data_IF_067973394857
#
_entry.id   IF_067973394857
#
_cell.length_a   1.000
_cell.length_b   1.000
_cell.length_c   1.000
_cell.angle_alpha   90.00
_cell.angle_beta   90.00
_cell.angle_gamma   90.00
#
_symmetry.space_group_name_H-M   'P 1'
#
loop_
_entity.id
_entity.type
_entity.pdbx_description
1 polymer ?
#
# COMPACT_ATOMS: atom_id res chain seq x y z
N UNK A 1 37.93 48.25 6.03
CA UNK A 1 38.10 49.79 5.07
C UNK A 1 39.29 50.17 4.86
N UNK A 2 40.22 50.50 4.26
CA UNK A 2 39.88 51.57 3.18
C UNK A 2 39.73 50.26 1.60
N UNK A 3 38.97 50.68 0.89
CA UNK A 3 38.78 51.51 -0.29
C UNK A 3 39.16 50.73 -1.57
N UNK A 4 38.70 50.94 -2.89
CA UNK A 4 38.59 50.78 -4.42
C UNK A 4 39.14 50.82 -4.96
N UNK A 5 39.09 50.46 -6.37
CA UNK A 5 39.19 51.34 -7.52
C UNK A 5 40.39 50.82 -8.20
N UNK A 6 40.99 50.24 -9.24
CA UNK A 6 40.49 50.13 -10.52
C UNK A 6 41.67 50.24 -11.50
N UNK A 7 41.69 49.20 -12.51
CA UNK A 7 41.63 49.09 -14.02
C UNK A 7 41.71 47.54 -14.41
N UNK A 8 40.01 47.94 -15.41
CA UNK A 8 40.17 48.52 -16.79
C UNK A 8 41.12 47.96 -17.82
N UNK A 9 40.96 46.67 -18.27
CA UNK A 9 41.44 46.35 -19.62
C UNK A 9 40.00 45.36 -20.08
N UNK A 10 39.51 46.01 -21.45
CA UNK A 10 38.34 45.27 -21.98
C UNK A 10 38.89 44.72 -23.77
N UNK A 11 38.25 43.69 -24.48
CA UNK A 11 38.68 43.40 -25.59
C UNK A 11 39.10 41.70 -25.37
N UNK A 12 39.17 40.80 -26.33
CA UNK A 12 37.59 40.69 -27.12
C UNK A 12 37.73 39.28 -27.55
N UNK A 13 36.41 38.59 -28.37
CA UNK A 13 35.91 37.04 -28.23
C UNK A 13 36.76 36.14 -28.84
N UNK A 14 36.56 34.88 -28.78
CA UNK A 14 37.10 33.98 -29.82
C UNK A 14 36.38 31.93 -29.59
N UNK A 15 35.52 32.26 -30.37
CA UNK A 15 35.29 30.52 -30.86
C UNK A 15 35.25 29.56 -29.75
N UNK A 16 33.73 29.05 -29.18
CA UNK A 16 33.53 27.83 -28.92
C UNK A 16 32.89 27.10 -30.29
N UNK A 17 33.79 25.86 -30.71
CA UNK A 17 33.28 25.35 -31.55
C UNK A 17 32.81 24.14 -30.61
N UNK A 18 31.00 23.54 -30.93
CA UNK A 18 30.85 22.25 -30.46
C UNK A 18 31.10 21.22 -31.32
N UNK A 19 32.05 20.38 -30.82
CA UNK A 19 32.33 19.04 -31.83
C UNK A 19 31.52 17.53 -31.64
N UNK A 20 30.56 17.69 -32.08
CA UNK A 20 29.86 16.31 -32.23
C UNK A 20 30.35 15.32 -32.90
N UNK A 21 30.61 14.05 -31.66
CA UNK A 21 30.92 12.61 -32.28
C UNK A 21 30.01 11.80 -31.64
N UNK A 22 29.12 11.43 -32.75
CA UNK A 22 28.13 10.28 -32.62
C UNK A 22 28.95 9.04 -31.62
N UNK A 23 28.12 8.33 -30.70
CA UNK A 23 27.80 7.02 -30.64
C UNK A 23 28.83 5.61 -31.06
N UNK A 24 29.15 4.72 -30.31
CA UNK A 24 27.34 3.96 -30.09
C UNK A 24 27.38 2.86 -28.77
N UNK A 25 26.16 2.47 -28.25
CA UNK A 25 25.24 1.26 -27.62
C UNK A 25 26.36 1.45 -26.39
N UNK A 26 26.11 1.80 -24.88
CA UNK A 26 25.63 0.67 -24.16
C UNK A 26 24.86 0.84 -23.13
N UNK A 27 23.85 0.29 -22.98
CA UNK A 27 22.17 -0.14 -22.60
C UNK A 27 21.95 0.47 -21.02
N UNK A 28 20.82 0.51 -20.48
CA UNK A 28 20.63 1.43 -19.62
C UNK A 28 21.11 1.02 -18.64
N UNK A 29 21.50 2.49 -17.90
CA UNK A 29 21.94 2.62 -16.53
C UNK A 29 21.07 2.83 -15.34
N UNK A 30 21.62 1.33 -14.46
CA UNK A 30 20.72 0.38 -13.35
C UNK A 30 21.07 1.92 -12.14
N UNK A 31 20.08 2.70 -11.25
CA UNK A 31 20.26 3.45 -11.14
C UNK A 31 20.99 3.31 -9.41
N UNK A 32 21.16 3.68 -9.01
CA UNK A 32 22.18 3.42 -7.35
C UNK A 32 21.52 3.16 -6.40
N UNK A 33 21.64 1.82 -5.95
CA UNK A 33 20.41 1.30 -4.52
C UNK A 33 21.18 2.06 -3.26
N UNK A 34 20.32 2.27 -2.37
CA UNK A 34 20.46 2.86 -1.23
C UNK A 34 21.63 1.89 -0.37
N UNK A 35 22.20 2.45 0.05
CA UNK A 35 23.24 1.58 0.76
C UNK A 35 22.37 0.85 2.10
N UNK A 36 22.56 -0.66 2.22
CA UNK A 36 22.00 -1.75 2.99
C UNK A 36 23.10 -1.43 4.41
N UNK A 37 22.69 -1.56 5.41
CA UNK A 37 24.11 -1.67 6.86
C UNK A 37 24.26 -3.62 6.42
N UNK A 38 25.77 -3.20 6.57
CA UNK A 38 26.30 -4.29 6.72
C UNK A 38 26.12 -5.56 7.91
N UNK A 39 25.53 -6.69 7.33
CA UNK A 39 24.99 -8.04 8.28
C UNK A 39 25.59 -9.07 7.80
N UNK A 40 26.73 -8.71 8.50
CA UNK A 40 27.87 -10.32 8.48
C UNK A 40 26.88 -11.56 8.19
N UNK A 41 27.58 -12.35 7.32
CA UNK A 41 27.26 -13.71 7.11
C UNK A 41 27.61 -14.59 8.72
N UNK A 42 26.48 -15.08 9.25
CA UNK A 42 26.26 -16.41 10.05
C UNK A 42 26.27 -17.36 9.06
N UNK A 43 28.31 -17.75 9.26
CA UNK A 43 28.20 -19.29 9.15
C UNK A 43 27.72 -19.82 10.11
N UNK A 44 27.09 -21.23 9.54
CA UNK A 44 26.33 -22.50 10.00
C UNK A 44 27.51 -23.45 10.15
N UNK A 45 28.28 -23.19 11.17
CA UNK A 45 29.67 -24.14 11.55
C UNK A 45 28.79 -25.09 12.37
N UNK A 46 29.01 -26.05 11.42
CA UNK A 46 28.82 -27.85 11.91
C UNK A 46 29.59 -28.45 13.37
N UNK A 47 28.74 -28.58 14.53
CA UNK A 47 29.20 -28.92 15.53
C UNK A 47 28.19 -29.88 16.14
N UNK A 48 28.31 -31.38 15.44
CA UNK A 48 28.45 -32.12 16.17
C UNK A 48 28.95 -33.04 17.08
N UNK A 49 28.79 -32.43 17.90
CA UNK A 49 29.99 -32.58 19.39
C UNK A 49 29.20 -34.10 20.19
N UNK A 50 29.56 -35.19 20.47
CA UNK A 50 28.81 -36.03 21.33
C UNK A 50 28.52 -36.07 22.75
N UNK A 51 27.73 -36.09 23.14
CA UNK A 51 28.13 -36.00 25.11
C UNK A 51 29.34 -37.36 25.46
N UNK A 52 29.55 -37.01 26.59
CA UNK A 52 31.23 -37.57 27.05
C UNK A 52 30.65 -38.91 27.40
N UNK A 53 31.31 -40.16 27.38
CA UNK A 53 31.26 -41.57 27.85
C UNK A 53 31.97 -41.40 29.17
N UNK A 54 31.46 -41.19 30.49
CA UNK A 54 32.02 -41.63 32.27
C UNK A 54 32.31 -42.86 31.78
N UNK A 55 33.65 -43.79 31.53
CA UNK A 55 33.62 -44.80 32.43
C UNK A 55 34.17 -44.96 33.81
N UNK A 56 33.59 -45.67 34.37
CA UNK A 56 34.45 -46.38 35.76
C UNK A 56 34.45 -45.48 36.91
N UNK A 57 33.91 -46.26 38.24
CA UNK A 57 34.47 -47.93 38.53
C UNK A 57 33.61 -48.72 39.17
N UNK A 58 33.71 -50.30 38.84
CA UNK A 58 33.00 -51.34 39.70
C UNK A 58 33.85 -51.39 40.70
N UNK A 59 32.88 -51.72 42.84
CA UNK A 59 33.90 -52.55 43.17
C UNK A 59 33.27 -53.75 43.34
N UNK A 60 33.80 -54.72 43.20
CA UNK A 60 33.76 -55.78 43.54
C UNK A 60 33.10 -55.93 44.57
N UNK A 61 32.27 -57.38 45.14
CA UNK A 61 31.82 -57.52 46.57
C UNK A 61 30.55 -58.35 46.83
N UNK A 62 30.91 -59.39 46.87
CA UNK A 62 30.33 -61.01 47.07
C UNK A 62 28.92 -60.90 47.97
N UNK A 63 28.29 -61.57 47.94
CA UNK A 63 27.48 -62.85 48.85
C UNK A 63 25.91 -62.89 48.80
N UNK A 64 25.50 -63.56 48.32
CA UNK A 64 23.90 -64.37 49.26
C UNK A 64 22.59 -63.85 47.77
N UNK A 65 22.64 -64.67 47.24
CA UNK A 65 21.05 -64.94 47.11
C UNK A 65 20.50 -66.63 47.86
N UNK A 66 19.77 -66.11 48.85
CA UNK A 66 18.79 -66.98 48.99
C UNK A 66 17.36 -66.69 48.15
N UNK A 67 17.19 -67.80 47.37
CA UNK A 67 15.94 -68.09 47.17
C UNK A 67 14.50 -67.96 48.12
N UNK A 68 13.33 -67.28 48.25
CA UNK A 68 12.36 -68.31 47.73
C UNK A 68 11.00 -67.22 47.56
N UNK A 69 10.22 -67.53 47.31
CA UNK A 69 9.16 -68.05 45.79
C UNK A 69 8.41 -67.02 45.61
N UNK A 70 7.55 -66.90 44.01
CA UNK A 70 6.42 -66.85 43.73
C UNK A 70 5.65 -65.79 44.28
N UNK A 71 5.44 -64.60 43.91
CA UNK A 71 4.32 -64.04 44.76
C UNK A 71 3.72 -62.40 43.73
N UNK A 72 3.45 -62.55 42.48
CA UNK A 72 2.42 -61.64 42.42
C UNK A 72 3.05 -60.53 41.79
N UNK A 73 3.26 -60.37 40.46
CA UNK A 73 3.28 -59.33 39.46
C UNK A 73 2.43 -57.50 40.07
N UNK A 74 3.14 -57.03 40.23
CA UNK A 74 2.30 -55.45 40.39
C UNK A 74 1.59 -54.94 39.27
N UNK A 75 0.95 -54.36 39.23
CA UNK A 75 -0.12 -53.67 38.03
C UNK A 75 0.62 -52.39 37.24
N UNK A 76 1.06 -52.97 36.09
CA UNK A 76 1.48 -51.35 35.39
C UNK A 76 1.09 -49.90 35.09
N UNK A 77 1.07 -49.50 36.02
CA UNK A 77 0.62 -48.15 36.39
C UNK A 77 0.56 -47.20 36.92
N UNK A 78 1.29 -47.83 38.05
CA UNK A 78 1.28 -46.91 39.65
C UNK A 78 2.68 -46.74 39.84
N UNK A 79 3.65 -46.77 39.15
CA UNK A 79 5.10 -47.16 39.07
C UNK A 79 5.71 -45.39 38.48
N UNK A 80 5.16 -44.55 37.58
CA UNK A 80 5.94 -43.57 36.97
C UNK A 80 4.78 -42.78 37.88
N UNK A 81 3.75 -42.32 38.14
CA UNK A 81 3.07 -41.30 39.30
C UNK A 81 3.94 -41.50 40.93
N UNK A 82 4.41 -42.77 41.19
CA UNK A 82 5.47 -42.67 42.88
C UNK A 82 6.63 -42.40 42.54
N UNK A 83 6.82 -42.13 41.31
CA UNK A 83 8.67 -41.66 40.58
C UNK A 83 8.63 -40.14 40.80
N UNK A 84 7.40 -39.65 40.21
CA UNK A 84 6.96 -38.53 39.77
C UNK A 84 7.05 -37.55 41.27
N UNK A 85 6.08 -38.52 41.90
CA UNK A 85 6.03 -37.57 43.41
C UNK A 85 7.06 -37.94 44.33
N UNK A 86 8.35 -39.10 44.03
CA UNK A 86 9.12 -39.06 44.32
C UNK A 86 10.15 -37.79 44.44
N UNK A 87 10.41 -37.58 42.77
CA UNK A 87 11.12 -36.62 42.37
C UNK A 87 10.32 -35.20 42.64
N UNK A 88 8.94 -35.02 43.01
CA UNK A 88 8.32 -34.17 43.19
C UNK A 88 9.26 -33.76 44.86
N UNK A 89 8.74 -34.51 45.53
CA UNK A 89 9.24 -34.34 46.86
C UNK A 89 11.04 -34.42 47.10
N UNK A 90 11.33 -34.85 46.44
CA UNK A 90 12.61 -34.37 46.81
C UNK A 90 13.00 -33.21 46.08
N UNK A 91 12.75 -32.88 44.86
CA UNK A 91 13.19 -31.37 44.87
C UNK A 91 12.43 -30.27 45.40
N UNK A 92 11.45 -30.50 46.67
CA UNK A 92 10.75 -29.78 47.40
C UNK A 92 11.58 -29.72 48.53
N UNK A 93 12.12 -31.06 48.66
CA UNK A 93 13.22 -30.78 50.28
C UNK A 93 14.70 -30.65 49.72
N UNK A 94 14.92 -30.36 48.30
CA UNK A 94 15.70 -29.70 47.94
C UNK A 94 15.69 -27.70 47.64
N UNK A 95 14.51 -27.65 47.76
CA UNK A 95 14.39 -25.85 47.92
C UNK A 95 14.05 -25.20 48.95
N UNK A 96 13.24 -26.91 49.89
CA UNK A 96 13.47 -26.23 51.63
C UNK A 96 14.92 -25.84 51.87
N UNK A 97 15.74 -27.00 51.64
CA UNK A 97 17.67 -26.79 51.97
C UNK A 97 18.54 -25.80 51.39
N UNK A 98 18.09 -25.16 49.81
CA UNK A 98 18.54 -24.29 49.17
C UNK A 98 17.84 -22.95 49.94
N UNK A 99 16.71 -22.69 50.30
CA UNK A 99 15.94 -21.59 51.05
C UNK A 99 16.72 -21.78 52.73
N UNK A 100 16.60 -22.63 53.03
CA UNK A 100 17.62 -22.95 54.62
C UNK A 100 19.19 -22.33 54.29
N UNK A 101 19.79 -22.69 53.21
CA UNK A 101 21.17 -21.87 52.69
C UNK A 101 21.05 -20.41 52.53
N UNK A 102 20.06 -19.75 52.13
CA UNK A 102 20.26 -19.12 52.03
C UNK A 102 19.99 -18.04 52.47
N UNK A 103 19.06 -18.07 53.56
CA UNK A 103 19.00 -17.47 54.66
C UNK A 103 20.20 -17.85 56.06
N UNK A 104 20.97 -18.53 55.91
CA UNK A 104 22.22 -18.73 56.41
C UNK A 104 23.73 -18.10 55.77
N UNK A 105 22.93 -17.49 54.25
CA UNK A 105 24.04 -16.78 53.89
C UNK A 105 23.75 -15.13 54.35
N UNK A 106 22.39 -14.76 54.25
CA UNK A 106 21.94 -13.42 54.86
C UNK A 106 21.93 -13.04 56.15
N UNK A 107 22.52 -14.10 56.97
CA UNK A 107 22.82 -14.06 58.24
C UNK A 107 24.60 -14.03 58.63
N UNK A 108 25.47 -14.78 57.74
CA UNK A 108 26.61 -14.79 57.69
C UNK A 108 27.40 -13.30 56.73
N UNK A 109 26.23 -12.70 55.78
CA UNK A 109 27.10 -11.49 54.72
C UNK A 109 25.94 -10.95 54.64
N UNK A 110 25.29 -10.19 55.25
CA UNK A 110 24.13 -9.00 55.73
C UNK A 110 24.41 -7.69 54.60
N UNK A 111 26.13 -7.86 54.04
CA UNK A 111 26.00 -6.79 52.87
C UNK A 111 26.20 -7.19 51.70
N UNK A 112 26.73 -8.68 51.18
CA UNK A 112 26.04 -8.91 49.61
C UNK A 112 24.75 -9.81 49.58
N UNK A 113 24.13 -9.88 50.91
CA UNK A 113 22.86 -10.07 50.47
C UNK A 113 22.08 -9.03 50.42
N UNK A 114 22.35 -7.66 50.94
CA UNK A 114 21.66 -6.13 50.18
C UNK A 114 22.01 -6.12 49.00
N UNK A 115 23.26 -6.05 48.78
CA UNK A 115 23.68 -6.03 47.23
C UNK A 115 23.28 -6.92 46.43
N UNK A 116 23.13 -8.20 46.60
CA UNK A 116 22.56 -8.65 45.73
C UNK A 116 20.83 -8.63 45.28
N UNK A 117 20.36 -8.02 46.55
CA UNK A 117 18.72 -7.68 46.15
C UNK A 117 19.05 -6.12 45.81
N UNK A 118 19.58 -4.85 46.06
CA UNK A 118 20.05 -3.83 45.10
C UNK A 118 20.53 -4.17 43.51
N UNK A 119 21.35 -5.22 43.03
CA UNK A 119 21.51 -5.64 41.80
C UNK A 119 20.22 -5.80 41.54
N UNK A 120 19.83 -6.96 42.00
CA UNK A 120 17.95 -7.65 41.37
C UNK A 120 17.09 -6.28 41.14
N UNK A 121 16.78 -5.20 41.83
CA UNK A 121 16.10 -3.87 41.78
C UNK A 121 16.49 -3.24 40.45
N UNK A 122 17.83 -3.20 40.66
CA UNK A 122 18.58 -2.02 39.37
C UNK A 122 17.98 -3.13 37.78
N UNK A 123 18.24 -4.43 37.74
CA UNK A 123 18.00 -5.22 37.03
C UNK A 123 16.36 -5.36 36.35
N UNK A 124 15.58 -5.02 37.58
CA UNK A 124 14.01 -5.15 37.28
C UNK A 124 14.05 -3.60 36.40
N UNK A 125 14.72 -2.66 37.10
CA UNK A 125 14.60 -1.11 36.22
C UNK A 125 15.16 -0.77 35.25
N UNK A 126 15.68 -1.85 34.50
CA UNK A 126 16.44 -1.74 33.52
C UNK A 126 15.77 -2.70 32.76
N UNK A 127 15.18 -3.81 32.85
CA UNK A 127 14.12 -4.35 31.85
C UNK A 127 12.92 -3.96 31.85
N UNK A 128 12.38 -2.72 32.84
CA UNK A 128 11.44 -1.88 32.76
C UNK A 128 12.08 -0.86 31.18
N UNK A 129 13.22 -0.03 31.59
CA UNK A 129 13.25 0.17 30.65
C UNK A 129 13.50 -0.14 29.00
N UNK A 130 13.61 -1.45 29.29
CA UNK A 130 14.03 -2.32 27.91
C UNK A 130 12.63 -2.54 27.37
N UNK A 131 11.71 -3.27 27.87
CA UNK A 131 10.25 -2.93 27.55
C UNK A 131 9.34 -1.99 27.18
N UNK A 132 10.01 -1.27 27.94
CA UNK A 132 9.16 -0.20 27.39
C UNK A 132 9.88 0.52 25.87
N UNK A 133 11.09 0.59 25.84
CA UNK A 133 11.96 0.95 24.90
C UNK A 133 11.23 0.02 23.24
N UNK A 134 10.69 -1.19 23.53
CA UNK A 134 10.59 -2.21 22.81
C UNK A 134 9.18 -2.05 22.18
N UNK A 135 8.07 -1.68 23.34
CA UNK A 135 7.43 -1.09 23.29
C UNK A 135 7.03 0.13 22.25
N UNK A 136 7.74 0.81 22.63
CA UNK A 136 8.03 2.26 22.12
C UNK A 136 8.49 2.04 20.18
N UNK A 137 9.11 1.37 20.15
CA UNK A 137 9.81 0.60 18.86
C UNK A 137 8.69 0.01 18.27
N UNK A 138 8.00 -0.69 18.65
CA UNK A 138 7.27 -1.52 17.92
C UNK A 138 5.73 -0.73 17.64
N UNK A 139 5.35 0.04 18.38
CA UNK A 139 4.36 1.39 18.00
C UNK A 139 4.97 1.97 16.66
N UNK A 140 6.13 2.40 16.64
CA UNK A 140 6.49 3.12 15.49
C UNK A 140 6.84 2.52 14.41
N UNK A 141 7.18 1.06 14.90
CA UNK A 141 7.19 0.28 13.36
C UNK A 141 5.96 0.14 12.71
N UNK A 142 4.73 -0.35 13.77
CA UNK A 142 3.20 -0.37 13.51
C UNK A 142 2.69 0.91 12.89
N UNK A 143 2.81 1.83 13.17
CA UNK A 143 2.41 3.48 12.68
C UNK A 143 3.16 3.59 11.54
N UNK A 144 4.83 3.37 10.91
CA UNK A 144 4.96 3.11 9.43
C UNK A 144 4.57 2.13 8.67
N UNK A 145 4.60 1.38 9.30
CA UNK A 145 4.09 0.08 8.05
C UNK A 145 2.59 0.60 7.73
N UNK A 146 1.48 0.91 8.81
CA UNK A 146 0.36 1.45 8.43
C UNK A 146 0.06 2.84 7.59
N UNK A 147 1.49 3.74 7.56
CA UNK A 147 1.45 4.53 6.69
C UNK A 147 1.71 3.75 5.50
N UNK A 148 2.61 3.70 5.09
CA UNK A 148 3.10 2.85 3.70
C UNK A 148 1.68 2.11 3.59
N UNK A 149 1.12 1.51 3.84
CA UNK A 149 -0.02 0.81 3.68
C UNK A 149 -0.92 1.76 2.94
N UNK A 150 -1.29 2.75 3.68
CA UNK A 150 -2.19 3.91 3.22
C UNK A 150 -1.66 4.60 2.17
N UNK A 151 -0.05 4.80 2.19
CA UNK A 151 0.14 5.58 0.61
C UNK A 151 0.42 4.48 -0.58
N UNK A 152 0.60 2.88 -0.32
CA UNK A 152 0.61 2.19 -1.15
C UNK A 152 -1.20 1.95 -1.96
N UNK A 153 -1.71 2.18 -1.11
CA UNK A 153 -3.33 2.00 -1.23
C UNK A 153 -4.18 3.35 -1.65
N UNK A 154 -3.68 4.69 -1.65
CA UNK A 154 -3.53 5.95 -2.32
C UNK A 154 -3.20 5.75 -3.46
N UNK A 155 -2.12 5.37 -3.68
CA UNK A 155 -1.11 5.46 -5.27
C UNK A 155 -1.68 4.06 -6.08
N UNK A 156 -2.64 3.22 -5.38
CA UNK A 156 -3.19 1.98 -5.98
C UNK A 156 -4.31 3.16 -6.42
N UNK A 157 -5.38 3.81 -6.05
CA UNK A 157 -6.65 4.41 -6.23
C UNK A 157 -6.21 5.35 -7.27
N UNK A 158 -4.82 6.32 -6.92
CA UNK A 158 -4.54 7.03 -7.96
C UNK A 158 -4.51 6.17 -9.78
N UNK A 159 -3.68 4.94 -9.34
CA UNK A 159 -3.83 4.30 -10.89
C UNK A 159 -4.69 3.72 -11.29
N UNK A 160 -5.86 3.72 -10.76
CA UNK A 160 -6.91 3.07 -11.41
C UNK A 160 -7.57 4.20 -11.46
N UNK A 161 -7.37 5.64 -11.04
CA UNK A 161 -8.35 6.84 -11.88
C UNK A 161 -7.33 7.10 -12.89
N UNK A 162 -6.37 7.19 -12.87
CA UNK A 162 -5.44 7.20 -14.32
C UNK A 162 -5.77 6.26 -15.57
N UNK A 163 -6.28 5.10 -15.50
CA UNK A 163 -6.29 4.11 -16.35
C UNK A 163 -8.06 4.51 -16.77
N UNK A 164 -8.89 4.58 -15.82
CA UNK A 164 -10.34 4.85 -16.09
C UNK A 164 -9.96 5.77 -17.08
N UNK A 165 -9.27 7.38 -16.73
CA UNK A 165 -9.47 8.74 -17.40
C UNK A 165 -8.49 8.19 -18.64
N UNK A 166 -7.69 7.30 -18.89
CA UNK A 166 -7.42 7.28 -20.75
C UNK A 166 -8.14 6.18 -21.11
N UNK A 167 -9.21 5.74 -21.12
CA UNK A 167 -10.17 4.68 -21.18
C UNK A 167 -11.27 6.03 -21.50
N UNK A 168 -11.95 6.69 -20.96
CA UNK A 168 -12.38 7.69 -21.10
C UNK A 168 -12.02 8.87 -22.08
N UNK A 169 -10.58 9.17 -22.01
CA UNK A 169 -10.24 10.33 -23.40
C UNK A 169 -10.55 9.64 -24.20
N UNK A 170 -9.71 8.20 -25.14
CA UNK A 170 -10.02 7.00 -25.61
C UNK A 170 -11.48 7.16 -26.24
N UNK A 171 -12.05 6.65 -25.54
CA UNK A 171 -13.81 6.68 -25.73
C UNK A 171 -14.26 8.23 -25.86
N UNK A 172 -13.68 9.18 -25.62
CA UNK A 172 -14.69 11.07 -25.93
C UNK A 172 -13.92 11.00 -26.66
N UNK A 173 -12.35 10.63 -27.66
CA UNK A 173 -11.87 10.82 -28.84
C UNK A 173 -12.35 9.98 -30.22
N UNK A 174 -12.37 8.91 -29.20
CA UNK A 174 -13.72 7.85 -30.76
C UNK A 174 -15.03 8.36 -30.80
N UNK A 175 -15.48 9.17 -29.91
CA UNK A 175 -17.06 9.79 -30.11
C UNK A 175 -16.94 11.28 -30.68
N UNK A 176 -16.02 11.36 -30.89
CA UNK A 176 -15.75 12.76 -31.81
C UNK A 176 -15.78 13.88 -30.51
N UNK A 177 -15.65 13.97 -29.10
CA UNK A 177 -15.61 14.95 -28.52
C UNK A 177 -14.63 16.00 -29.06
N UNK A 178 -15.10 17.22 -28.37
CA UNK A 178 -14.80 18.48 -28.70
C UNK A 178 -13.33 18.70 -27.81
N UNK A 179 -12.44 18.87 -28.83
CA UNK A 179 -10.78 19.59 -28.47
C UNK A 179 -10.72 20.90 -27.79
N UNK A 180 -9.85 21.74 -26.60
CA UNK A 180 -9.39 22.66 -25.92
C UNK A 180 -10.87 22.90 -24.94
N UNK A 181 -11.21 24.02 -24.81
CA UNK A 181 -12.11 24.10 -23.93
C UNK A 181 -11.92 25.89 -23.09
N UNK A 182 -11.92 26.04 -22.36
CA UNK A 182 -12.13 27.18 -21.06
C UNK A 182 -10.92 27.62 -20.54
N UNK A 183 -10.47 28.63 -20.39
CA UNK A 183 -9.51 28.74 -19.21
C UNK A 183 -9.79 28.07 -17.77
N UNK A 184 -10.52 27.41 -17.61
CA UNK A 184 -10.62 26.59 -15.95
C UNK A 184 -10.66 25.56 -16.73
N UNK A 185 -10.92 24.62 -17.49
CA UNK A 185 -10.70 23.31 -17.97
C UNK A 185 -11.29 23.06 -19.60
N UNK A 186 -10.52 21.90 -19.90
CA UNK A 186 -11.17 21.52 -21.42
C UNK A 186 -12.65 20.66 -21.42
N UNK A 187 -12.72 20.53 -22.56
CA UNK A 187 -13.96 19.73 -22.95
C UNK A 187 -14.36 18.26 -22.05
N UNK A 188 -12.53 17.31 -22.58
CA UNK A 188 -12.95 16.48 -21.68
C UNK A 188 -12.65 16.56 -20.01
N UNK A 189 -12.29 17.58 -19.58
CA UNK A 189 -12.47 17.72 -17.96
C UNK A 189 -13.79 17.74 -18.00
N UNK A 190 -14.49 18.44 -18.40
CA UNK A 190 -16.26 18.60 -17.87
C UNK A 190 -16.60 17.47 -18.17
N UNK A 191 -16.48 17.07 -19.62
CA UNK A 191 -17.13 15.01 -19.88
C UNK A 191 -16.76 14.33 -18.53
N UNK A 192 -15.31 14.13 -17.89
CA UNK A 192 -15.05 13.54 -16.88
C UNK A 192 -15.80 13.87 -15.65
N UNK A 193 -16.20 14.99 -15.56
CA UNK A 193 -16.74 15.45 -14.02
C UNK A 193 -18.51 15.53 -14.30
N UNK A 194 -18.82 15.72 -15.57
CA UNK A 194 -20.53 15.27 -15.59
C UNK A 194 -20.63 13.95 -16.02
N UNK A 195 -19.81 12.76 -16.34
CA UNK A 195 -20.23 11.52 -17.00
C UNK A 195 -19.67 10.89 -16.19
N UNK A 196 -17.91 11.31 -16.19
CA UNK A 196 -17.36 10.06 -15.72
C UNK A 196 -17.58 9.13 -14.34
N UNK A 197 -18.27 9.69 -13.69
CA UNK A 197 -19.33 8.78 -12.91
C UNK A 197 -20.09 7.67 -13.30
N UNK A 198 -20.83 7.81 -14.17
CA UNK A 198 -21.34 6.79 -15.17
C UNK A 198 -20.48 5.60 -15.76
N UNK A 199 -19.65 5.76 -15.38
CA UNK A 199 -18.61 4.46 -16.25
C UNK A 199 -17.62 3.95 -14.90
N UNK A 200 -17.47 2.37 -15.01
CA UNK A 200 -16.70 2.16 -14.01
C UNK A 200 -15.99 0.89 -15.02
N UNK A 201 -14.81 1.30 -14.43
CA UNK A 201 -13.32 0.50 -14.94
C UNK A 201 -13.60 -1.00 -14.50
N UNK A 202 -13.77 -1.94 -15.42
CA UNK A 202 -14.17 -3.23 -15.50
C UNK A 202 -13.05 -3.99 -15.88
N UNK A 203 -12.54 -5.75 -16.18
CA UNK A 203 -12.59 -6.08 -16.80
C UNK A 203 -12.83 -7.48 -17.41
N UNK A 204 -12.76 -7.17 -18.77
CA UNK A 204 -12.97 -8.30 -19.48
C UNK A 204 -12.01 -9.00 -19.96
N UNK A 205 -11.85 -10.44 -20.27
CA UNK A 205 -10.85 -11.24 -21.18
C UNK A 205 -9.29 -10.28 -20.99
N UNK A 206 -9.18 -10.60 -19.81
CA UNK A 206 -7.64 -9.68 -19.28
C UNK A 206 -7.26 -8.50 -19.64
N UNK A 207 -8.34 -7.41 -20.26
CA UNK A 207 -8.26 -6.23 -20.20
C UNK A 207 -8.66 -5.60 -20.02
N UNK A 208 -8.45 -4.27 -19.94
CA UNK A 208 -9.31 -3.31 -18.98
C UNK A 208 -9.98 -2.86 -19.85
N UNK A 209 -11.38 -2.16 -19.25
CA UNK A 209 -12.77 -1.98 -20.26
C UNK A 209 -13.55 -0.77 -19.68
N UNK A 210 -14.23 0.20 -20.33
CA UNK A 210 -15.06 0.69 -18.80
C UNK A 210 -16.41 0.25 -20.09
N UNK A 211 -17.14 0.45 -18.46
CA UNK A 211 -18.77 -0.49 -18.64
C UNK A 211 -20.16 1.10 -18.05
N UNK A 212 -20.29 1.43 -18.84
CA UNK A 212 -21.78 2.23 -18.28
C UNK A 212 -22.29 1.97 -16.90
N UNK A 213 -22.97 2.18 -16.25
CA UNK A 213 -23.69 2.08 -15.10
C UNK A 213 -24.90 3.24 -15.11
N UNK A 214 -25.88 2.57 -14.20
CA UNK A 214 -27.05 3.27 -13.62
C UNK A 214 -26.68 4.16 -12.72
N UNK A 215 -27.34 4.33 -12.15
CA UNK A 215 -27.49 5.26 -10.44
C UNK A 215 -27.77 4.50 -9.70
N UNK A 216 -28.14 3.11 -9.91
CA UNK A 216 -27.83 1.89 -8.75
C UNK A 216 -26.09 1.62 -8.64
N UNK A 217 -25.63 1.67 -9.28
CA UNK A 217 -24.42 1.35 -9.98
C UNK A 217 -24.48 -0.30 -10.36
N UNK A 218 -25.62 -0.53 -11.41
CA UNK A 218 -25.49 -1.64 -12.04
C UNK A 218 -25.22 -1.54 -13.85
N UNK A 219 -24.48 -2.17 -14.63
CA UNK A 219 -24.15 -2.34 -15.76
C UNK A 219 -25.47 -1.18 -16.70
N UNK A 220 -25.31 -0.65 -17.03
CA UNK A 220 -26.13 -0.25 -17.35
C UNK A 220 -27.32 -0.67 -18.78
N UNK A 221 -28.21 -1.27 -19.23
CA UNK A 221 -28.81 -2.06 -20.03
C UNK A 221 -30.24 -1.00 -20.90
N UNK A 222 -30.26 -1.49 -21.67
CA UNK A 222 -31.40 -0.57 -22.62
C UNK A 222 -32.01 -1.82 -23.28
N UNK A 223 -33.14 -2.07 -23.28
CA UNK A 223 -33.93 -3.50 -23.51
C UNK A 223 -33.87 -4.28 -22.65
N UNK A 224 -33.33 -5.06 -21.75
CA UNK A 224 -32.64 -5.85 -21.03
C UNK A 224 -31.17 -5.89 -21.10
N UNK A 225 -30.66 -5.60 -22.57
CA UNK A 225 -28.87 -5.76 -22.79
C UNK A 225 -28.56 -4.94 -22.45
N UNK A 226 -27.33 -5.66 -21.69
CA UNK A 226 -25.86 -4.36 -21.38
C UNK A 226 -25.58 -3.70 -22.56
N UNK A 227 -25.40 -2.56 -22.24
CA UNK A 227 -25.01 -1.27 -23.46
C UNK A 227 -23.21 -1.21 -23.31
N UNK A 228 -22.73 -1.15 -24.63
CA UNK A 228 -21.52 -1.20 -24.66
C UNK A 228 -21.02 0.84 -24.38
N UNK A 229 -19.81 0.57 -23.75
CA UNK A 229 -19.28 2.06 -23.81
C UNK A 229 -19.68 2.93 -25.12
N UNK A 230 -19.28 2.47 -26.30
CA UNK A 230 -19.34 3.25 -27.51
C UNK A 230 -21.12 3.87 -27.57
N UNK A 231 -21.64 2.63 -27.20
CA UNK A 231 -23.39 2.92 -27.50
C UNK A 231 -23.49 3.75 -26.82
N UNK A 232 -23.38 3.77 -25.44
CA UNK A 232 -23.83 4.61 -24.37
C UNK A 232 -23.13 6.33 -24.73
N UNK A 233 -22.16 6.01 -24.99
CA UNK A 233 -21.13 7.89 -25.98
C UNK A 233 -21.99 8.04 -27.30
N UNK A 234 -22.26 7.18 -27.68
CA UNK A 234 -23.93 7.76 -28.91
C UNK A 234 -25.02 8.05 -28.07
N UNK A 235 -25.86 7.93 -27.36
CA UNK A 235 -26.55 8.68 -26.81
C UNK A 235 -26.66 9.16 -25.76
N UNK A 236 -24.99 9.53 -24.92
CA UNK A 236 -24.86 10.84 -24.64
C UNK A 236 -24.51 12.34 -26.03
N UNK A 237 -24.12 11.85 -26.58
CA UNK A 237 -24.12 12.94 -28.24
C UNK A 237 -25.59 13.06 -28.62
N UNK A 238 -26.85 12.33 -28.79
CA UNK A 238 -28.28 12.67 -28.84
C UNK A 238 -28.73 13.19 -27.52
N UNK A 239 -27.88 13.40 -26.61
CA UNK A 239 -28.68 13.99 -24.89
C UNK A 239 -28.62 15.25 -25.40
N UNK A 240 -29.62 16.19 -24.63
CA UNK A 240 -30.25 17.02 -24.93
C UNK A 240 -28.96 18.94 -24.36
N UNK A 241 -28.88 17.93 -22.96
CA UNK A 241 -27.58 18.40 -22.07
C UNK A 241 -26.19 17.93 -22.75
N UNK A 242 -25.85 16.97 -22.79
CA UNK A 242 -24.45 16.60 -23.19
C UNK A 242 -24.01 16.67 -24.64
N UNK A 243 -25.07 16.15 -25.49
CA UNK A 243 -24.55 17.00 -26.95
C UNK A 243 -23.41 18.07 -27.25
N UNK A 244 -23.52 18.95 -26.44
CA UNK A 244 -22.32 20.15 -26.76
C UNK A 244 -20.91 19.73 -26.51
N UNK A 245 -20.69 18.39 -25.64
CA UNK A 245 -19.35 18.12 -25.46
C UNK A 245 -18.82 17.55 -26.88
N UNK A 246 -19.35 17.49 -27.74
CA UNK A 246 -18.98 16.48 -29.29
C UNK A 246 -19.41 17.71 -30.29
N UNK A 247 -18.61 17.22 -31.28
CA UNK A 247 -18.56 17.76 -32.51
C UNK A 247 -19.85 17.37 -32.86
N UNK A 248 -20.88 18.50 -33.84
CA UNK A 248 -21.60 18.40 -34.86
C UNK A 248 -21.35 17.38 -35.92
N UNK A 249 -21.71 16.64 -36.58
CA UNK A 249 -21.27 15.87 -37.74
C UNK A 249 -22.12 16.89 -38.55
N UNK A 250 -21.27 17.03 -39.41
CA UNK A 250 -21.66 17.76 -40.36
C UNK A 250 -21.89 16.78 -41.99
N UNK A 251 -23.39 16.34 -41.65
CA UNK A 251 -23.50 14.62 -43.09
C UNK A 251 -25.22 14.60 -42.66
N UNK A 252 -25.89 15.20 -43.34
CA UNK A 252 -26.93 14.91 -44.49
C UNK A 252 -28.18 14.76 -43.74
N UNK A 253 -28.11 14.89 -42.18
CA UNK A 253 -29.69 14.96 -41.73
C UNK A 253 -29.44 16.17 -40.93
N UNK A 254 -29.59 16.99 -41.73
CA UNK A 254 -30.00 18.09 -41.28
C UNK A 254 -31.35 17.95 -41.18
N UNK A 255 -32.14 18.06 -40.10
CA UNK A 255 -33.48 18.56 -39.84
C UNK A 255 -33.06 19.08 -38.59
N UNK A 256 -32.90 20.64 -39.25
CA UNK A 256 -32.44 22.18 -37.97
C UNK A 256 -31.52 21.98 -37.18
N UNK A 257 -30.68 21.80 -38.00
CA UNK A 257 -29.51 22.69 -37.80
C UNK A 257 -28.75 23.53 -38.50
N UNK A 258 -29.08 24.40 -38.81
CA UNK A 258 -28.70 25.49 -39.54
C UNK A 258 -28.04 26.38 -38.73
N UNK A 259 -26.64 27.36 -38.34
CA UNK A 259 -25.79 27.79 -37.64
C UNK A 259 -26.42 27.98 -36.87
N UNK A 260 -26.23 27.12 -35.39
CA UNK A 260 -27.05 27.22 -34.58
C UNK A 260 -28.31 28.55 -33.73
N UNK A 261 -28.78 28.50 -34.06
CA UNK A 261 -30.01 30.10 -33.72
C UNK A 261 -30.09 29.39 -32.52
N UNK A 262 -29.95 30.73 -31.56
CA UNK A 262 -30.68 31.08 -30.33
C UNK A 262 -31.92 30.61 -30.25
N UNK A 263 -32.41 30.54 -29.18
CA UNK A 263 -33.79 30.75 -29.27
C UNK A 263 -34.61 31.83 -29.25
N UNK A 264 -34.30 32.48 -29.95
CA UNK A 264 -34.84 34.43 -30.90
C UNK A 264 -34.25 34.12 -32.26
N UNK A 265 -33.92 33.26 -32.54
CA UNK A 265 -33.55 32.84 -34.53
C UNK A 265 -32.71 33.50 -35.02
N UNK A 266 -31.29 33.83 -34.06
CA UNK A 266 -30.11 34.86 -33.88
C UNK A 266 -28.96 33.63 -34.56
N UNK A 267 -28.06 33.48 -35.54
CA UNK A 267 -26.95 32.49 -35.49
C UNK A 267 -26.35 32.72 -35.10
N UNK A 268 -26.07 32.07 -33.93
CA UNK A 268 -24.94 32.11 -33.29
C UNK A 268 -23.46 30.97 -33.66
N UNK A 269 -22.60 31.19 -33.30
CA UNK A 269 -21.80 30.50 -33.34
C UNK A 269 -21.44 29.60 -32.47
N UNK A 270 -21.43 28.56 -32.76
CA UNK A 270 -21.32 27.48 -31.51
C UNK A 270 -19.43 27.08 -31.61
N UNK A 271 -19.01 27.93 -32.09
CA UNK A 271 -17.51 27.60 -31.85
C UNK A 271 -16.26 28.54 -31.39
N UNK A 272 -16.99 29.75 -31.19
CA UNK A 272 -16.42 30.63 -30.54
C UNK A 272 -16.90 31.00 -28.87
N UNK A 273 -18.24 30.15 -28.51
CA UNK A 273 -18.82 30.06 -27.25
C UNK A 273 -17.44 29.55 -26.64
N UNK A 274 -17.78 29.74 -25.08
CA UNK A 274 -17.16 28.69 -23.87
C UNK A 274 -17.89 27.47 -23.56
N UNK A 275 -17.01 26.39 -23.16
CA UNK A 275 -18.16 25.22 -22.30
C UNK A 275 -19.09 25.73 -21.85
N UNK A 276 -18.45 26.47 -20.52
CA UNK A 276 -19.82 27.53 -19.87
C UNK A 276 -21.27 27.91 -20.55
N UNK A 277 -21.19 28.55 -21.79
CA UNK A 277 -21.72 29.55 -22.73
C UNK A 277 -22.80 27.81 -23.68
N UNK A 278 -22.02 26.63 -23.72
CA UNK A 278 -22.38 25.71 -25.00
C UNK A 278 -23.31 25.06 -23.66
N UNK A 279 -23.08 24.95 -22.35
CA UNK A 279 -24.03 24.02 -21.18
C UNK A 279 -24.88 24.95 -20.96
N UNK A 280 -25.11 26.22 -20.63
CA UNK A 280 -26.13 27.25 -20.71
C UNK A 280 -26.78 26.77 -21.81
N UNK A 281 -26.43 27.16 -22.78
CA UNK A 281 -27.48 26.65 -24.29
C UNK A 281 -28.35 25.24 -24.40
N UNK A 282 -27.64 24.39 -24.38
CA UNK A 282 -27.76 23.21 -23.93
C UNK A 282 -28.84 23.13 -23.50
N UNK A 283 -29.10 23.51 -21.69
CA UNK A 283 -29.77 23.61 -20.78
C UNK A 283 -31.05 24.45 -20.81
N UNK A 284 -31.05 25.09 -21.90
CA UNK A 284 -31.99 26.30 -22.12
C UNK A 284 -33.13 25.58 -24.01
N UNK A 285 -32.66 24.99 -24.73
CA UNK A 285 -33.22 24.00 -25.24
C UNK A 285 -33.76 23.09 -25.12
N UNK A 286 -33.74 22.51 -23.24
CA UNK A 286 -34.09 21.04 -22.96
C UNK A 286 -35.26 21.92 -21.88
N UNK A 287 -35.51 23.24 -21.92
CA UNK A 287 -36.88 23.59 -21.31
C UNK A 287 -37.96 23.67 -22.21
N UNK A 288 -39.30 23.39 -21.90
CA UNK A 288 -40.42 22.71 -22.99
C UNK A 288 -40.83 24.53 -23.52
N UNK A 289 -40.98 25.28 -24.37
CA UNK A 289 -41.60 26.69 -24.49
C UNK A 289 -42.73 26.67 -24.68
N UNK A 290 -43.15 26.90 -23.85
CA UNK A 290 -44.75 27.70 -23.45
C UNK A 290 -45.57 27.62 -24.85
N UNK A 291 -46.35 26.64 -25.25
CA UNK A 291 -47.41 27.81 -26.64
C UNK A 291 -47.77 29.02 -25.85
N UNK A 292 -47.49 30.45 -26.66
CA UNK A 292 -48.31 31.32 -26.42
C UNK A 292 -49.91 30.91 -26.74
N UNK A 293 -50.97 30.64 -25.94
CA UNK A 293 -51.95 31.02 -26.05
C UNK A 293 -52.56 32.18 -27.25
N UNK A 294 -52.86 31.61 -28.44
CA UNK A 294 -53.64 33.16 -29.52
C UNK A 294 -55.14 32.94 -28.98
#
# INVERSE_FOLDING_TARGET
>A
MPSSFRHQFSAEPGAFQPQLQHQPNQGPATAPLPSEPDLAPLEDDELDEAPPVSEEPEPAGSSDSDDPPAGTAPPPGADPLRAERRRSNQLEKELRKARAQLARFSEINPDEYARLQEAERKREEQERQWNLREQELNNANRRRVQAVEKERDDAREQALGLRKERLLERLFIDAEGRVGGDERSSFFDTFCKLCGGQFRLSQSDGRERLEPIDAAGQPYALDGVALSASDYMEELRRHPVYSFLFQQRNGLYQSTAEGGYDSAGVPVNLQSMSTRELYMEAMRSTTPRVPARS
#
